data_IF_066709915156
#
_entry.id   IF_066709915156
#
_cell.length_a   1.000
_cell.length_b   1.000
_cell.length_c   1.000
_cell.angle_alpha   90.00
_cell.angle_beta   90.00
_cell.angle_gamma   90.00
#
_symmetry.space_group_name_H-M   'P 1'
#
loop_
_entity.id
_entity.type
_entity.pdbx_description
1 polymer ?
#
# COMPACT_ATOMS: atom_id res chain seq x y z
N UNK A 1 6.16 11.65 -7.89
CA UNK A 1 6.16 11.26 -6.76
C UNK A 1 8.16 11.37 -5.48
N UNK A 2 9.09 10.67 -6.54
CA UNK A 2 10.23 10.34 -6.87
C UNK A 2 11.12 11.48 -7.35
N UNK A 3 10.60 11.89 -8.14
CA UNK A 3 11.20 13.56 -8.06
C UNK A 3 12.04 14.32 -7.10
N UNK A 4 11.67 14.42 -5.83
CA UNK A 4 12.42 15.34 -4.71
C UNK A 4 13.15 14.30 -4.21
N UNK A 5 13.21 13.03 -4.52
CA UNK A 5 14.13 12.02 -3.52
C UNK A 5 14.84 10.84 -3.95
N UNK A 6 14.89 11.35 -5.33
CA UNK A 6 16.25 10.36 -6.56
C UNK A 6 16.90 11.12 -7.51
N UNK A 7 16.79 12.78 -7.20
CA UNK A 7 17.95 13.03 -8.59
C UNK A 7 19.45 13.30 -7.33
N UNK A 8 20.59 12.26 -7.87
CA UNK A 8 21.58 12.17 -7.63
C UNK A 8 22.29 13.55 -7.74
N UNK A 9 22.89 13.98 -7.19
CA UNK A 9 23.30 14.04 -5.40
C UNK A 9 22.57 14.63 -4.49
N UNK A 10 21.11 15.35 -4.95
CA UNK A 10 20.29 15.74 -4.18
C UNK A 10 20.03 14.89 -3.10
N UNK A 11 19.68 13.63 -3.58
CA UNK A 11 18.74 12.59 -2.80
C UNK A 11 19.35 12.63 -1.41
N UNK A 12 18.48 12.36 -0.12
CA UNK A 12 18.66 12.11 1.29
C UNK A 12 19.09 10.94 1.85
N UNK A 13 18.62 9.91 0.79
CA UNK A 13 18.93 8.76 0.97
C UNK A 13 20.60 8.31 1.02
N UNK A 14 21.51 7.62 2.09
CA UNK A 14 22.89 7.38 2.23
C UNK A 14 23.27 6.01 2.35
N UNK A 15 22.53 5.61 0.91
CA UNK A 15 22.82 3.98 0.65
C UNK A 15 22.84 3.87 -0.81
N UNK A 16 23.63 2.87 -1.59
CA UNK A 16 23.29 2.85 -2.69
C UNK A 16 21.96 2.40 -3.32
N UNK A 17 21.83 3.40 -4.40
CA UNK A 17 20.07 3.97 -4.92
C UNK A 17 20.24 3.49 -6.49
N UNK A 18 19.11 3.13 -6.92
CA UNK A 18 19.00 2.92 -8.08
C UNK A 18 17.31 3.46 -8.45
N UNK A 19 17.61 4.36 -9.30
CA UNK A 19 16.19 4.65 -9.51
C UNK A 19 15.97 3.86 -11.47
N UNK A 20 14.61 3.19 -10.90
CA UNK A 20 14.45 2.45 -11.86
C UNK A 20 12.93 2.88 -13.13
N UNK A 21 12.45 2.49 -14.21
CA UNK A 21 11.30 2.45 -14.69
C UNK A 21 10.34 1.93 -14.11
N UNK A 22 9.28 2.48 -13.90
CA UNK A 22 7.85 2.41 -13.09
C UNK A 22 7.79 1.23 -12.70
N UNK A 23 7.21 0.11 -13.63
CA UNK A 23 7.09 -1.23 -13.26
C UNK A 23 8.22 -2.06 -13.03
N UNK A 24 9.75 -1.60 -13.08
CA UNK A 24 10.93 -2.08 -12.78
C UNK A 24 11.01 -3.06 -11.41
N UNK A 25 10.62 -1.94 -10.83
CA UNK A 25 10.97 -1.81 -9.07
C UNK A 25 11.61 -3.57 -8.81
N UNK A 26 10.52 -4.52 -8.47
CA UNK A 26 10.64 -6.04 -8.81
C UNK A 26 11.94 -7.09 -9.45
N UNK A 27 11.75 -5.99 -10.61
CA UNK A 27 12.54 -7.02 -11.61
C UNK A 27 14.10 -6.50 -11.29
N UNK A 28 14.08 -5.37 -11.64
CA UNK A 28 15.56 -4.79 -10.75
C UNK A 28 16.31 -5.20 -9.62
N UNK A 29 15.54 -5.10 -8.89
CA UNK A 29 15.71 -5.87 -7.32
C UNK A 29 15.90 -7.26 -7.44
N UNK A 30 15.54 -8.16 -7.86
CA UNK A 30 15.53 -9.68 -7.94
C UNK A 30 17.15 -9.53 -8.61
N UNK A 31 17.31 -8.17 -10.44
CA UNK A 31 18.68 -8.61 -10.46
C UNK A 31 19.64 -8.08 -9.83
N UNK A 32 19.77 -7.21 -8.60
CA UNK A 32 20.60 -7.06 -7.70
C UNK A 32 20.68 -8.16 -6.73
N UNK A 33 19.70 -8.85 -6.63
CA UNK A 33 20.12 -9.66 -5.18
C UNK A 33 20.95 -10.64 -5.76
N UNK A 34 20.50 -11.27 -7.13
CA UNK A 34 21.04 -12.17 -7.70
C UNK A 34 22.34 -11.50 -8.59
N UNK A 35 22.79 -10.81 -8.60
CA UNK A 35 24.36 -10.02 -8.83
C UNK A 35 25.09 -10.21 -7.30
N UNK A 36 24.54 -9.65 -6.33
CA UNK A 36 25.35 -10.02 -5.46
C UNK A 36 25.89 -11.64 -4.62
N UNK A 37 24.28 -11.95 -5.02
CA UNK A 37 24.72 -13.78 -4.93
C UNK A 37 25.88 -14.08 -5.45
N UNK A 38 25.81 -13.93 -6.53
CA UNK A 38 27.23 -14.25 -7.84
C UNK A 38 28.69 -13.94 -7.36
N UNK A 39 28.12 -12.51 -6.92
CA UNK A 39 29.44 -12.37 -6.56
C UNK A 39 29.94 -12.41 -5.03
N UNK A 40 29.36 -13.70 -4.21
CA UNK A 40 29.77 -13.78 -2.80
C UNK A 40 28.97 -12.90 -1.84
N UNK A 41 28.65 -11.71 -1.92
CA UNK A 41 28.36 -10.43 -1.36
C UNK A 41 26.93 -11.25 -0.19
N UNK A 42 26.95 -11.16 0.80
CA UNK A 42 26.19 -12.42 1.58
C UNK A 42 25.45 -11.18 2.80
N UNK A 43 24.45 -10.87 3.63
CA UNK A 43 24.06 -10.35 4.37
C UNK A 43 23.59 -8.61 4.15
N UNK A 44 23.60 -8.95 2.95
CA UNK A 44 22.78 -7.62 2.26
C UNK A 44 21.67 -7.71 1.86
N UNK A 45 20.55 -6.89 2.97
CA UNK A 45 18.89 -6.85 2.42
C UNK A 45 19.05 -5.83 1.25
N UNK A 46 18.33 -6.66 -0.30
CA UNK A 46 18.12 -5.24 -1.01
C UNK A 46 16.63 -4.73 -0.75
N UNK A 47 16.07 -3.66 -0.94
CA UNK A 47 14.76 -2.96 -0.83
C UNK A 47 14.74 -2.67 -1.58
N UNK A 48 13.44 -2.81 -2.63
CA UNK A 48 12.84 -2.27 -3.60
C UNK A 48 11.37 -1.29 -2.82
N UNK A 49 10.97 -0.01 -3.52
CA UNK A 49 10.11 1.14 -3.20
C UNK A 49 9.18 0.84 -4.52
N UNK A 50 7.97 0.86 -4.66
CA UNK A 50 7.03 1.00 -5.28
C UNK A 50 5.50 1.23 -4.89
N UNK A 51 5.36 2.35 -6.24
CA UNK A 51 3.98 3.07 -5.91
C UNK A 51 2.79 2.01 -6.04
N UNK A 52 1.58 2.41 -5.54
CA UNK A 52 0.75 1.09 -5.87
C UNK A 52 -0.10 0.81 -7.78
N UNK A 53 0.17 1.92 -8.51
CA UNK A 53 -0.23 2.02 -10.23
C UNK A 53 1.44 0.82 -10.39
N UNK A 54 2.31 1.11 -10.30
CA UNK A 54 3.79 0.23 -10.20
C UNK A 54 3.82 -1.15 -9.49
N UNK A 55 2.69 -1.19 -8.51
CA UNK A 55 2.79 -2.74 -7.91
C UNK A 55 1.72 -3.50 -8.40
N UNK A 56 0.97 -2.94 -7.98
CA UNK A 56 -0.80 -4.06 -7.75
C UNK A 56 -1.13 -3.95 -9.68
N UNK A 57 -0.76 -3.27 -10.55
CA UNK A 57 -1.00 -3.09 -12.15
C UNK A 57 0.13 -3.60 -12.76
N UNK A 58 1.05 -2.68 -13.47
CA UNK A 58 1.85 -2.94 -14.47
C UNK A 58 3.02 -3.68 -14.15
N UNK A 59 3.40 -3.75 -12.93
CA UNK A 59 4.52 -4.36 -11.97
C UNK A 59 4.09 -5.62 -11.22
N UNK A 60 3.23 -5.86 -11.20
CA UNK A 60 2.49 -6.96 -11.06
C UNK A 60 3.10 -8.64 -11.22
N UNK A 61 3.74 -8.67 -12.18
CA UNK A 61 3.89 -9.88 -12.87
C UNK A 61 5.54 -9.94 -12.65
N UNK A 62 6.23 -8.99 -12.29
CA UNK A 62 7.74 -8.75 -11.93
C UNK A 62 7.78 -9.14 -10.62
N UNK A 63 6.48 -8.71 -9.56
CA UNK A 63 6.32 -8.76 -8.36
C UNK A 63 6.30 -10.26 -7.65
N UNK A 64 5.52 -10.85 -8.90
CA UNK A 64 5.00 -12.41 -8.47
C UNK A 64 6.07 -13.29 -8.68
N UNK A 65 7.10 -13.31 -9.80
CA UNK A 65 8.13 -13.63 -10.16
C UNK A 65 9.40 -13.29 -9.17
N UNK A 66 9.13 -12.49 -8.34
CA UNK A 66 10.35 -11.96 -7.43
C UNK A 66 10.02 -12.80 -6.23
N UNK A 67 8.96 -12.88 -5.65
CA UNK A 67 8.39 -13.70 -4.67
C UNK A 67 8.44 -15.03 -5.26
N UNK A 68 8.24 -15.54 -6.40
CA UNK A 68 8.19 -17.11 -6.57
C UNK A 68 9.95 -17.65 -6.74
N UNK A 69 10.67 -16.85 -6.96
CA UNK A 69 11.93 -17.30 -7.23
C UNK A 69 12.48 -16.91 -5.94
N UNK A 70 11.78 -16.89 -4.99
CA UNK A 70 12.33 -16.73 -3.18
C UNK A 70 13.63 -15.64 -3.37
N UNK A 71 13.32 -15.05 -4.36
CA UNK A 71 14.58 -13.41 -4.07
C UNK A 71 14.60 -12.55 -2.43
N UNK A 72 15.73 -12.91 -1.64
CA UNK A 72 16.13 -11.74 -0.38
C UNK A 72 15.80 -10.17 -0.98
N UNK A 73 15.08 -10.04 -0.67
CA UNK A 73 14.04 -8.33 -0.98
C UNK A 73 13.02 -8.48 -0.04
N UNK A 74 13.17 -6.88 0.35
CA UNK A 74 12.16 -6.51 0.96
C UNK A 74 11.34 -5.21 -0.13
N UNK A 75 10.33 -6.07 -0.21
CA UNK A 75 9.54 -4.80 -1.35
C UNK A 75 8.37 -4.06 -0.53
N UNK A 76 8.11 -2.88 -0.41
CA UNK A 76 7.05 -2.08 0.28
C UNK A 76 6.41 -1.35 -0.94
N UNK A 77 5.50 -1.25 -1.17
CA UNK A 77 4.21 -0.76 -1.79
C UNK A 77 3.97 0.91 -1.07
N UNK A 78 4.14 1.63 -1.82
CA UNK A 78 3.56 2.77 -1.08
C UNK A 78 2.05 3.74 -1.60
N UNK A 79 1.28 2.73 -1.22
CA UNK A 79 -0.49 3.33 -1.71
C UNK A 79 -0.80 4.50 -1.79
N UNK A 80 -0.86 5.37 -2.45
CA UNK A 80 -1.96 6.58 -2.67
C UNK A 80 -3.43 6.52 -3.00
N UNK A 81 -3.09 5.39 -3.67
CA UNK A 81 -4.76 4.81 -4.03
C UNK A 81 -4.97 5.61 -5.22
N UNK A 82 -4.24 5.56 -6.67
CA UNK A 82 -4.23 6.29 -8.08
C UNK A 82 -2.92 6.24 -8.58
N UNK A 83 -2.92 6.45 -9.80
CA UNK A 83 -1.69 7.23 -10.27
C UNK A 83 -1.34 8.58 -10.42
N UNK A 84 -1.12 8.62 -9.30
CA UNK A 84 -1.06 10.39 -8.73
C UNK A 84 -0.05 11.19 -9.50
N UNK A 85 0.98 10.59 -10.20
CA UNK A 85 2.01 11.99 -11.06
C UNK A 85 1.48 12.57 -12.09
N UNK A 86 0.70 11.56 -12.83
CA UNK A 86 0.68 11.50 -14.33
C UNK A 86 -0.95 12.12 -14.51
N UNK A 87 -1.34 12.08 -13.23
CA UNK A 87 -3.11 13.02 -13.19
C UNK A 87 -4.42 12.90 -12.72
N UNK A 88 -3.78 12.18 -11.66
CA UNK A 88 -4.78 11.21 -10.29
C UNK A 88 -5.58 9.83 -11.37
N UNK A 89 -5.02 9.10 -11.77
CA UNK A 89 -6.01 8.25 -13.32
C UNK A 89 -6.12 7.19 -12.14
N UNK A 90 -7.25 6.07 -12.03
CA UNK A 90 -7.64 4.95 -11.25
C UNK A 90 -6.16 3.92 -11.61
N UNK A 91 -5.54 3.64 -10.69
CA UNK A 91 -5.10 2.42 -10.14
C UNK A 91 -6.04 0.99 -9.88
N UNK A 92 -5.41 -0.66 -9.65
CA UNK A 92 -6.25 -1.70 -8.87
C UNK A 92 -6.07 -1.09 -7.34
N UNK A 93 -5.57 0.09 -6.60
CA UNK A 93 -6.09 0.12 -5.31
C UNK A 93 -6.67 0.78 -4.85
N UNK A 94 -7.46 2.28 -6.15
CA UNK A 94 -8.59 2.86 -5.73
C UNK A 94 -9.49 1.99 -5.24
N UNK A 95 -9.90 2.93 -3.86
CA UNK A 95 -11.44 2.15 -3.52
C UNK A 95 -12.61 2.45 -4.09
N UNK A 96 -13.73 1.53 -4.11
CA UNK A 96 -14.65 2.00 -4.21
C UNK A 96 -15.44 3.19 -4.12
N UNK A 97 -16.14 3.49 -5.07
CA UNK A 97 -16.49 5.19 -5.50
C UNK A 97 -15.49 6.20 -5.27
N UNK A 98 -14.50 5.99 -5.29
CA UNK A 98 -13.62 6.99 -5.01
C UNK A 98 -13.60 7.77 -6.39
N UNK A 99 -13.51 8.95 -6.56
CA UNK A 99 -13.04 10.07 -7.82
C UNK A 99 -12.00 9.79 -8.26
N UNK A 100 -11.74 9.86 -9.47
CA UNK A 100 -10.12 9.72 -10.33
C UNK A 100 -10.48 10.47 -11.34
N UNK A 101 -9.58 10.74 -12.17
CA UNK A 101 -9.87 11.35 -13.82
C UNK A 101 -10.20 10.38 -14.90
N UNK A 102 -9.85 9.53 -14.37
CA UNK A 102 -10.39 8.13 -15.35
C UNK A 102 -11.57 7.23 -15.16
N UNK A 103 -11.93 7.73 -13.66
CA UNK A 103 -13.34 7.10 -12.90
C UNK A 103 -14.12 8.63 -12.54
N UNK A 104 -14.24 9.34 -13.35
CA UNK A 104 -15.16 10.34 -12.92
C UNK A 104 -16.73 10.35 -12.05
N UNK A 105 -17.00 11.10 -11.53
CA UNK A 105 -18.79 10.89 -10.92
C UNK A 105 -19.50 11.43 -12.00
N UNK A 106 -20.25 10.84 -12.30
CA UNK A 106 -21.37 11.31 -13.69
C UNK A 106 -22.61 10.83 -13.41
N UNK A 107 -23.56 11.05 -14.57
CA UNK A 107 -24.98 10.38 -13.62
C UNK A 107 -25.14 9.02 -13.97
N UNK A 108 -24.21 7.66 -14.81
CA UNK A 108 -24.15 6.70 -14.54
C UNK A 108 -23.32 6.16 -13.70
N UNK A 109 -22.03 6.64 -13.92
CA UNK A 109 -21.28 6.04 -12.80
C UNK A 109 -20.47 7.26 -11.85
N UNK A 110 -20.55 6.87 -10.24
CA UNK A 110 -20.19 7.46 -9.67
C UNK A 110 -18.77 7.36 -8.45
N UNK A 111 -18.13 7.39 -9.52
CA UNK A 111 -16.16 6.86 -9.02
C UNK A 111 -16.10 5.77 -9.75
N UNK A 112 -14.93 5.24 -8.60
CA UNK A 112 -14.50 3.65 -8.92
C UNK A 112 -16.14 2.55 -8.54
N UNK A 113 -15.94 1.81 -9.18
CA UNK A 113 -17.24 0.88 -9.42
C UNK A 113 -16.71 -0.84 -8.92
N UNK A 114 -15.10 -1.05 -9.05
CA UNK A 114 -14.50 -2.48 -8.78
C UNK A 114 -13.94 -2.04 -7.32
N UNK A 115 -13.68 -3.19 -6.60
CA UNK A 115 -13.23 -3.21 -5.16
C UNK A 115 -12.00 -2.77 -5.59
N UNK A 116 -11.31 -2.52 -3.94
CA UNK A 116 -9.87 -2.79 -4.51
C UNK A 116 -8.93 -4.19 -4.44
N UNK A 117 -8.02 -3.88 -4.99
CA UNK A 117 -6.97 -5.17 -4.85
C UNK A 117 -6.35 -5.92 -3.71
N UNK A 118 -6.71 -6.82 -3.18
CA UNK A 118 -5.60 -7.07 -1.76
C UNK A 118 -4.57 -7.70 -2.00
N UNK A 119 -4.14 -6.91 -2.53
CA UNK A 119 -2.25 -7.18 -3.04
C UNK A 119 -1.68 -7.88 -1.77
N UNK A 120 -1.91 -7.74 -0.34
CA UNK A 120 -1.25 -8.48 0.80
C UNK A 120 -1.59 -10.19 0.66
N UNK A 121 -3.20 -10.12 0.43
CA UNK A 121 -3.93 -11.25 0.37
C UNK A 121 -2.88 -11.82 -0.70
N UNK A 122 -2.76 -11.81 -2.07
CA UNK A 122 -1.87 -11.97 -3.38
C UNK A 122 -0.69 -12.87 -3.08
N UNK A 123 -0.08 -11.68 -2.21
CA UNK A 123 1.50 -12.03 -1.64
C UNK A 123 1.20 -13.15 -0.66
N UNK A 124 0.58 -13.09 0.26
CA UNK A 124 0.31 -13.69 1.01
C UNK A 124 0.43 -15.74 0.14
N UNK A 125 -0.57 -15.52 -0.63
CA UNK A 125 -1.16 -16.93 -1.59
C UNK A 125 0.27 -17.23 -2.45
N UNK A 126 1.35 -16.30 -2.11
CA UNK A 126 3.27 -17.04 -2.98
C UNK A 126 3.65 -17.74 -1.54
N UNK A 127 2.93 -17.53 -0.96
CA UNK A 127 3.87 -18.25 0.82
C UNK A 127 5.10 -17.64 1.04
N UNK A 128 4.74 -16.04 0.62
CA UNK A 128 6.14 -15.18 1.75
C UNK A 128 6.18 -15.12 3.23
N UNK A 129 7.05 -15.36 3.41
CA UNK A 129 7.69 -15.91 5.04
C UNK A 129 6.72 -14.65 5.72
N UNK A 130 7.18 -13.33 5.02
CA UNK A 130 6.38 -12.30 5.14
C UNK A 130 5.69 -10.65 5.01
N UNK A 131 4.17 -10.72 5.13
CA UNK A 131 3.33 -9.99 4.34
C UNK A 131 2.65 -8.81 5.52
N UNK A 132 2.98 -8.09 5.64
CA UNK A 132 2.30 -6.72 6.35
C UNK A 132 1.67 -5.80 5.50
N UNK A 133 1.11 -4.98 6.30
CA UNK A 133 -0.06 -3.36 6.53
C UNK A 133 0.77 -2.88 7.01
N UNK A 134 0.90 -1.22 6.41
CA UNK A 134 1.32 0.05 7.18
C UNK A 134 0.56 1.14 6.87
N UNK A 135 0.59 1.83 8.09
CA UNK A 135 0.49 3.02 7.85
C UNK A 135 0.57 4.14 8.04
N UNK A 136 1.29 5.86 7.26
CA UNK A 136 2.08 6.65 7.72
C UNK A 136 1.48 7.15 9.01
N UNK A 137 0.76 7.11 8.90
CA UNK A 137 -0.29 7.35 10.16
C UNK A 137 0.07 6.82 11.66
N UNK A 138 0.42 5.55 11.80
CA UNK A 138 1.71 4.81 13.04
C UNK A 138 3.04 4.14 12.47
N UNK A 139 3.68 5.69 12.24
CA UNK A 139 5.14 5.51 11.82
C UNK A 139 5.77 4.30 13.09
N UNK A 140 5.40 4.00 14.21
CA UNK A 140 6.18 2.54 14.74
C UNK A 140 6.10 1.94 14.60
N UNK A 141 4.69 1.29 14.54
CA UNK A 141 4.15 0.02 14.09
C UNK A 141 5.13 -0.09 12.64
N UNK A 142 5.22 1.09 11.87
CA UNK A 142 5.33 0.65 10.27
C UNK A 142 7.32 0.74 10.57
N UNK A 143 7.31 1.35 11.16
CA UNK A 143 9.51 1.02 11.13
C UNK A 143 9.22 -0.45 12.08
N UNK A 144 8.62 -0.78 13.03
CA UNK A 144 8.88 -2.20 13.69
C UNK A 144 8.93 -3.49 12.66
N UNK A 145 7.69 -3.04 11.44
CA UNK A 145 7.43 -4.04 10.44
C UNK A 145 8.38 -3.99 9.42
N UNK A 146 8.96 -2.39 9.49
CA UNK A 146 10.22 -2.37 8.62
C UNK A 146 11.48 -3.26 9.24
N UNK A 147 11.61 -3.03 10.40
CA UNK A 147 12.91 -3.88 10.76
C UNK A 147 12.78 -5.39 10.75
N UNK A 148 11.24 -5.77 10.87
CA UNK A 148 10.81 -7.18 11.17
C UNK A 148 10.97 -7.87 9.51
N UNK A 149 10.72 -7.49 8.55
CA UNK A 149 10.80 -7.75 7.36
C UNK A 149 12.15 -7.66 6.57
N UNK A 150 13.07 -6.72 7.12
CA UNK A 150 14.44 -6.64 7.05
C UNK A 150 15.25 -7.76 7.24
N UNK A 151 14.83 -8.43 8.69
CA UNK A 151 15.83 -9.57 9.28
C UNK A 151 15.20 -10.67 8.81
N UNK A 152 14.27 -11.25 7.90
CA UNK A 152 13.58 -12.34 7.68
C UNK A 152 14.42 -12.59 6.20
N UNK A 153 14.82 -13.59 5.65
CA UNK A 153 15.80 -14.07 4.74
C UNK A 153 14.41 -14.47 3.75
N UNK A 154 14.46 -14.20 2.60
CA UNK A 154 13.78 -14.26 1.52
C UNK A 154 13.04 -13.23 1.43
N UNK A 155 12.01 -13.52 0.20
CA UNK A 155 10.89 -12.13 0.17
C UNK A 155 9.90 -11.86 0.68
N UNK A 156 9.93 -10.63 1.45
CA UNK A 156 9.21 -9.72 2.04
C UNK A 156 8.11 -8.76 2.11
N UNK A 157 6.96 -8.27 1.97
CA UNK A 157 6.22 -7.42 1.41
C UNK A 157 5.20 -6.60 2.17
N UNK A 158 5.65 -5.15 2.51
CA UNK A 158 4.59 -4.05 3.20
C UNK A 158 4.06 -3.45 2.24
N UNK A 159 2.57 -3.72 2.79
CA UNK A 159 1.86 -2.51 2.18
C UNK A 159 1.42 -1.25 2.69
N UNK A 160 1.71 -0.27 2.54
CA UNK A 160 1.93 0.72 3.05
C UNK A 160 0.97 1.84 2.96
N UNK A 161 -0.19 2.31 3.34
CA UNK A 161 -1.11 2.96 2.89
C UNK A 161 -0.79 4.49 3.26
N UNK A 162 -0.43 5.47 2.10
CA UNK A 162 0.13 7.09 2.27
C UNK A 162 -1.09 7.73 1.25
N UNK A 163 -1.52 8.36 2.41
CA UNK A 163 -2.55 9.58 1.41
C UNK A 163 -2.13 10.44 0.49
N UNK A 164 -2.51 10.80 -0.41
CA UNK A 164 -2.10 12.35 -0.94
C UNK A 164 -2.95 13.09 -1.02
N UNK A 165 -1.72 14.75 -0.21
CA UNK A 165 -2.89 16.25 -0.24
C UNK A 165 -3.83 16.33 -1.65
N UNK A 166 -2.78 16.58 -2.78
CA UNK A 166 -3.15 17.02 -3.79
C UNK A 166 -4.60 15.81 -4.88
N UNK A 167 -4.51 14.61 -4.98
CA UNK A 167 -5.00 13.21 -5.40
C UNK A 167 -6.12 13.03 -4.45
N UNK A 168 -6.19 13.29 -3.06
CA UNK A 168 -7.74 12.65 -2.26
C UNK A 168 -7.97 14.13 -2.10
N UNK A 169 -7.55 15.74 -2.70
CA UNK A 169 -8.03 16.32 -2.56
C UNK A 169 -8.51 16.97 -0.77
N UNK A 170 -7.50 16.65 -0.32
CA UNK A 170 -7.37 17.19 1.59
C UNK A 170 -6.24 18.09 1.49
N UNK A 171 -6.44 18.90 2.73
CA UNK A 171 -5.51 20.15 3.52
C UNK A 171 -4.73 19.21 3.66
N UNK A 172 -2.97 19.24 3.01
CA UNK A 172 -1.50 18.79 3.46
C UNK A 172 -1.10 18.56 4.97
N UNK A 173 -2.06 19.67 5.38
CA UNK A 173 -1.90 19.36 7.15
C UNK A 173 -3.04 18.04 8.22
N UNK A 174 -3.71 17.67 6.93
CA UNK A 174 -4.58 16.68 7.49
C UNK A 174 -4.08 15.62 7.42
N UNK A 175 -2.94 15.38 6.34
CA UNK A 175 -2.30 13.62 5.95
C UNK A 175 -2.34 12.82 6.99
N UNK A 176 -1.84 13.26 8.05
CA UNK A 176 -1.65 12.51 9.28
C UNK A 176 -2.62 12.16 9.50
N UNK A 177 -3.77 13.10 10.04
CA UNK A 177 -5.26 12.52 10.57
C UNK A 177 -5.94 11.83 10.07
N UNK A 178 -5.77 12.03 8.28
CA UNK A 178 -6.74 10.78 7.61
C UNK A 178 -6.23 9.49 7.44
N UNK A 179 -4.80 9.86 7.78
CA UNK A 179 -4.48 7.99 7.74
C UNK A 179 -4.37 7.89 8.92
N UNK A 180 -4.49 8.16 10.15
CA UNK A 180 -5.08 7.28 11.29
C UNK A 180 -6.70 7.63 11.33
N UNK A 181 -7.40 7.84 10.60
CA UNK A 181 -8.61 7.40 10.71
C UNK A 181 -9.34 6.65 9.67
N UNK A 182 -8.59 6.29 8.95
CA UNK A 182 -8.29 4.74 7.51
C UNK A 182 -8.18 3.98 8.43
N UNK A 183 -7.20 4.15 9.84
CA UNK A 183 -7.15 2.36 10.72
C UNK A 183 -8.06 2.77 11.91
N UNK A 184 -8.58 3.82 12.39
CA UNK A 184 -9.88 3.82 13.58
C UNK A 184 -10.77 3.37 12.75
N UNK A 185 -11.14 3.65 11.73
CA UNK A 185 -12.76 2.98 11.14
C UNK A 185 -12.42 1.61 10.50
N UNK A 186 -11.53 1.24 10.31
CA UNK A 186 -11.28 -0.27 10.08
C UNK A 186 -11.18 -0.18 8.16
N UNK A 187 -11.43 0.98 7.57
CA UNK A 187 -10.99 1.42 6.25
C UNK A 187 -9.53 0.93 5.53
N UNK A 188 -8.63 1.00 6.26
CA UNK A 188 -7.47 0.31 6.36
C UNK A 188 -7.01 -0.39 7.88
N UNK A 189 -6.65 -1.66 7.52
CA UNK A 189 -6.49 -2.23 8.54
C UNK A 189 -5.00 -2.55 9.12
N UNK A 190 -4.50 -2.92 10.27
CA UNK A 190 -2.57 -3.13 10.63
C UNK A 190 -2.80 -4.51 10.66
N UNK A 191 -2.01 -5.18 9.98
CA UNK A 191 -1.97 -6.34 10.32
C UNK A 191 -0.80 -7.16 9.83
N UNK A 192 -0.31 -8.27 9.91
CA UNK A 192 0.81 -9.28 9.61
C UNK A 192 0.46 -10.66 9.00
N UNK A 193 0.93 -10.91 8.22
CA UNK A 193 1.20 -12.50 8.00
C UNK A 193 2.20 -13.47 7.92
N UNK A 194 2.85 -13.97 9.10
CA UNK A 194 3.95 -14.51 8.83
C UNK A 194 4.18 -15.77 9.13
N UNK A 195 4.05 -16.66 8.39
CA UNK A 195 4.51 -18.10 7.68
C UNK A 195 3.21 -18.89 7.44
N UNK A 196 2.13 -17.90 6.41
CA UNK A 196 0.48 -17.94 6.47
C UNK A 196 -0.06 -17.76 7.53
N UNK A 197 0.72 -17.68 9.02
CA UNK A 197 0.08 -17.08 10.42
C UNK A 197 -0.93 -15.70 10.42
N UNK A 198 -2.12 -15.52 9.99
CA UNK A 198 -2.33 -13.61 10.20
C UNK A 198 -2.35 -13.54 12.16
N UNK A 199 -1.85 -12.01 12.03
CA UNK A 199 -2.02 -11.48 13.25
C UNK A 199 -2.27 -9.81 12.72
N UNK A 200 -3.57 -9.43 13.30
CA UNK A 200 -4.03 -7.88 13.46
C UNK A 200 -3.17 -7.84 14.76
N UNK A 201 -2.44 -6.25 14.46
CA UNK A 201 -0.90 -5.82 15.14
C UNK A 201 -1.38 -4.42 15.77
N UNK A 202 -3.09 -3.68 15.17
CA UNK A 202 -3.87 -2.98 16.05
C UNK A 202 -4.98 -3.01 15.86
N UNK A 203 -5.67 -3.33 17.15
CA UNK A 203 -6.92 -2.96 16.84
C UNK A 203 -7.82 -1.74 17.91
N UNK A 204 -8.55 -0.88 17.38
CA UNK A 204 -8.90 0.40 17.85
C UNK A 204 -10.11 -0.44 19.10
N UNK A 205 -9.49 0.63 20.35
CA UNK A 205 -10.34 0.19 21.59
C UNK A 205 -12.24 0.64 20.79
N UNK A 206 -12.45 1.51 20.07
CA UNK A 206 -13.80 1.42 19.83
C UNK A 206 -13.53 2.77 18.16
N UNK A 207 -13.87 1.16 17.05
CA UNK A 207 -14.08 1.59 15.96
C UNK A 207 -14.50 3.00 15.47
N UNK A 208 -14.23 4.00 14.55
CA UNK A 208 -15.04 5.01 14.84
C UNK A 208 -16.11 4.97 13.27
N UNK A 209 -17.06 5.64 12.99
CA UNK A 209 -17.40 5.32 11.65
C UNK A 209 -17.08 6.05 10.36
N UNK A 210 -17.37 5.40 9.18
CA UNK A 210 -16.32 5.00 7.94
C UNK A 210 -16.61 6.50 7.23
N UNK A 211 -17.52 6.88 8.07
CA UNK A 211 -18.15 8.65 7.73
C UNK A 211 -16.84 9.38 7.52
N UNK A 212 -16.57 8.98 9.30
CA UNK A 212 -15.70 10.27 9.54
C UNK A 212 -14.16 10.54 8.93
N UNK A 213 -13.41 9.37 8.16
CA UNK A 213 -12.84 9.55 7.33
C UNK A 213 -12.98 10.15 5.54
N UNK A 214 -14.45 9.13 5.17
CA UNK A 214 -14.70 9.76 3.69
C UNK A 214 -14.96 11.55 3.57
N UNK A 215 -15.41 11.90 4.81
CA UNK A 215 -16.16 12.94 5.12
C UNK A 215 -15.24 13.81 4.85
N UNK A 216 -13.57 13.77 4.94
CA UNK A 216 -12.50 14.35 5.09
C UNK A 216 -11.94 14.60 3.64
N UNK A 217 -12.12 14.17 2.73
CA UNK A 217 -11.67 13.89 1.69
C UNK A 217 -12.55 14.15 0.24
N UNK A 218 -12.14 15.42 -0.23
CA UNK A 218 -12.97 15.73 -1.55
C UNK A 218 -13.41 14.60 -2.35
N UNK A 219 -12.27 13.10 -2.60
CA UNK A 219 -12.89 12.68 -3.73
C UNK A 219 -14.26 11.68 -3.20
N UNK A 220 -14.32 11.89 -1.94
CA UNK A 220 -15.79 11.14 -1.56
C UNK A 220 -16.91 11.86 -1.93
N UNK A 221 -16.90 13.43 -1.69
CA UNK A 221 -17.58 14.37 -1.11
C UNK A 221 -18.91 14.04 -1.98
N UNK A 222 -19.17 13.00 -3.28
CA UNK A 222 -20.27 12.96 -3.91
C UNK A 222 -21.30 11.67 -3.49
N UNK A 223 -20.52 10.95 -2.38
CA UNK A 223 -21.53 9.82 -1.67
C UNK A 223 -22.37 10.41 -1.01
N UNK A 224 -23.70 9.88 -1.08
CA UNK A 224 -24.72 9.68 -0.41
C UNK A 224 -24.34 9.01 0.94
N UNK A 225 -25.66 9.11 2.18
CA UNK A 225 -25.76 8.74 3.17
C UNK A 225 -26.19 7.27 2.70
N UNK A 226 -27.27 6.61 2.08
CA UNK A 226 -26.48 5.33 1.73
C UNK A 226 -25.33 4.25 1.02
N UNK A 227 -24.96 5.50 0.47
CA UNK A 227 -23.49 4.72 -0.21
C UNK A 227 -21.77 4.67 0.74
N UNK A 228 -22.64 5.79 1.79
CA UNK A 228 -22.13 5.25 2.97
C UNK A 228 -22.09 4.41 3.88
N UNK A 229 -23.15 4.13 4.16
CA UNK A 229 -23.52 3.15 4.83
C UNK A 229 -23.13 1.54 3.86
N UNK A 230 -23.25 1.67 3.07
CA UNK A 230 -22.70 0.59 2.34
C UNK A 230 -21.40 -0.04 2.10
N UNK A 231 -20.91 1.33 2.13
CA UNK A 231 -18.85 1.10 2.57
C UNK A 231 -18.79 0.77 3.99
N UNK A 232 -19.49 0.89 5.12
CA UNK A 232 -19.74 0.78 6.42
C UNK A 232 -20.23 -0.71 6.13
N UNK A 233 -21.05 -1.39 6.08
CA UNK A 233 -21.62 -2.60 6.06
C UNK A 233 -20.12 -3.50 5.52
N UNK A 234 -19.66 -3.59 4.03
CA UNK A 234 -18.78 -3.78 3.21
C UNK A 234 -17.22 -3.89 4.71
N UNK A 235 -16.93 -3.40 5.49
CA UNK A 235 -15.98 -2.83 6.29
C UNK A 235 -16.61 -3.76 7.63
N UNK A 236 -17.46 -3.57 8.13
CA UNK A 236 -18.19 -4.47 9.46
C UNK A 236 -18.44 -6.38 8.74
N UNK A 237 -18.28 -6.34 7.63
CA UNK A 237 -18.33 -7.91 7.06
C UNK A 237 -16.77 -7.86 7.21
N UNK A 238 -16.11 -7.44 6.88
CA UNK A 238 -14.13 -7.63 6.78
C UNK A 238 -13.70 -7.91 7.68
N UNK A 239 -13.53 -7.24 8.94
CA UNK A 239 -13.83 -7.37 10.41
C UNK A 239 -14.51 -8.55 10.80
N UNK A 240 -15.72 -9.72 10.97
CA UNK A 240 -15.95 -10.13 10.95
C UNK A 240 -15.37 -11.38 10.53
N UNK A 241 -15.05 -11.44 9.34
CA UNK A 241 -13.69 -12.57 8.70
C UNK A 241 -12.42 -12.55 9.49
N UNK A 242 -11.75 -11.53 10.24
CA UNK A 242 -10.82 -11.45 10.78
C UNK A 242 -11.14 -11.97 12.26
N UNK A 243 -12.57 -12.52 12.80
CA UNK A 243 -13.01 -12.79 13.77
C UNK A 243 -12.76 -11.77 14.57
N UNK A 244 -13.05 -10.57 14.65
CA UNK A 244 -12.93 -9.52 15.30
C UNK A 244 -14.56 -9.03 15.49
N UNK A 245 -15.22 -8.95 16.74
CA UNK A 245 -16.56 -8.42 16.74
C UNK A 245 -16.44 -6.47 17.25
#
# INVERSE_FOLDING_TARGET
MEVVTTPYPETAWRVPWIHVAFENAAAVASGVEAGLKSLGKRGIKVVAIGGDGGTVDIGLQALSGMVERNHNVLYICTDNEAYMNTGIQRSGATPYSAWTTTTPVGKVKRGEDLPKKDMPAIIAAHRAPYVATASVGYPLDFIKKVKKAASIEGPTYIHVHCPCGPGWRIDSSNTIEVAKLAVLTGMWNLYEIENGVFNLTFKPPKRRPVADYLKMQGRFRHLTEEEIAKIQRTIDEQWKRFGIE
#
